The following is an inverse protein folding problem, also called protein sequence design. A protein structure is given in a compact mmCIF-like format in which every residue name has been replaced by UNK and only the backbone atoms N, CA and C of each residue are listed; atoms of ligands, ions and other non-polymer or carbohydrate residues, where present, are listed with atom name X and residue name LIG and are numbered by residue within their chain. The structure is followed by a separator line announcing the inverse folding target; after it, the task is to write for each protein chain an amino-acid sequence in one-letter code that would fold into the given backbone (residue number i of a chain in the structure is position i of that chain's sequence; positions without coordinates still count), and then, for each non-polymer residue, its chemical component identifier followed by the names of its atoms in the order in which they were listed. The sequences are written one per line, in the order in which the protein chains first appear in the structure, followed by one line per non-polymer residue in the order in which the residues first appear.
data_IF_001170301440
#
_entry.id   IF_001170301440
#
_cell.length_a   1.000
_cell.length_b   1.000
_cell.length_c   1.000
_cell.angle_alpha   90.00
_cell.angle_beta   90.00
_cell.angle_gamma   90.00
#
_symmetry.space_group_name_H-M   'P 1'
#
loop_
_entity.id
_entity.type
_entity.pdbx_description
1 polymer ?
#
# COMPACT_ATOMS: atom_id res chain seq x y z
N UNK A 1 36.43 32.92 -10.19
CA UNK A 1 36.58 32.62 -8.67
C UNK A 1 35.44 32.62 -7.93
N UNK A 2 34.29 33.37 -7.89
CA UNK A 2 33.37 33.88 -7.31
C UNK A 2 32.25 32.20 -7.65
N UNK A 3 32.31 32.02 -8.94
CA UNK A 3 30.86 31.08 -9.11
C UNK A 3 31.46 29.52 -8.49
N UNK A 4 32.85 29.57 -8.05
CA UNK A 4 33.31 28.32 -7.47
C UNK A 4 32.78 28.35 -5.68
N UNK A 5 33.26 29.61 -5.46
CA UNK A 5 33.15 29.61 -4.07
C UNK A 5 31.28 29.76 -3.54
N UNK A 6 30.79 30.19 -4.77
CA UNK A 6 29.14 30.12 -4.55
C UNK A 6 28.84 28.47 -4.64
N UNK A 7 28.80 27.70 -5.75
CA UNK A 7 28.84 26.52 -5.69
C UNK A 7 28.92 25.74 -4.80
N UNK A 8 30.26 25.66 -4.16
CA UNK A 8 30.68 25.24 -3.58
C UNK A 8 29.75 25.26 -1.82
N UNK A 9 29.27 26.52 -1.68
CA UNK A 9 28.57 27.06 -0.86
C UNK A 9 27.16 25.96 -0.53
N UNK A 10 26.74 26.56 -2.02
CA UNK A 10 25.58 25.20 -2.09
C UNK A 10 25.42 23.86 -1.82
N UNK A 11 26.36 23.67 -1.74
CA UNK A 11 26.87 22.34 -1.77
C UNK A 11 26.75 22.13 -0.13
N UNK A 12 28.04 22.68 0.90
CA UNK A 12 27.79 22.87 1.46
C UNK A 12 26.72 22.89 2.79
N UNK A 13 26.07 23.99 2.17
CA UNK A 13 24.16 24.10 2.29
C UNK A 13 23.49 23.14 2.32
N UNK A 14 23.30 22.64 1.32
CA UNK A 14 22.75 21.48 1.12
C UNK A 14 22.90 19.96 1.98
N UNK A 15 24.26 19.33 2.19
CA UNK A 15 24.28 18.79 3.14
C UNK A 15 24.41 19.27 4.35
N UNK A 16 24.54 20.19 5.14
CA UNK A 16 23.92 20.78 6.78
C UNK A 16 22.79 20.92 6.37
N UNK A 17 22.04 21.01 5.35
CA UNK A 17 20.45 21.62 5.27
C UNK A 17 20.22 19.82 5.85
N UNK A 18 20.68 18.73 5.47
CA UNK A 18 19.94 17.59 4.65
C UNK A 18 20.59 16.91 6.17
N UNK A 19 21.58 17.08 6.91
CA UNK A 19 22.05 16.63 8.13
C UNK A 19 20.50 17.56 9.30
N UNK A 20 20.63 18.54 8.79
CA UNK A 20 19.80 19.26 10.34
C UNK A 20 18.19 19.09 10.02
N UNK A 21 17.66 18.50 8.50
CA UNK A 21 15.97 18.38 8.90
C UNK A 21 15.91 16.83 8.93
N UNK A 22 14.68 16.74 9.60
CA UNK A 22 14.19 15.49 9.78
C UNK A 22 13.14 14.75 9.20
N UNK A 23 14.43 14.72 7.49
CA UNK A 23 13.54 13.50 6.59
C UNK A 23 14.01 12.21 6.76
N UNK A 24 13.59 11.98 8.01
CA UNK A 24 13.73 9.86 7.66
C UNK A 24 12.59 9.51 7.98
N UNK A 25 12.15 8.36 7.81
CA UNK A 25 11.45 7.44 7.25
C UNK A 25 10.96 6.73 8.92
N UNK A 26 9.70 7.03 8.65
CA UNK A 26 8.54 6.33 9.51
C UNK A 26 9.04 5.41 10.49
N UNK A 27 9.54 4.89 11.35
CA UNK A 27 9.82 3.81 12.11
C UNK A 27 9.11 1.83 11.45
N UNK A 28 9.89 1.15 11.35
CA UNK A 28 9.95 0.04 10.80
C UNK A 28 8.68 -0.93 11.63
N UNK A 29 8.26 -1.31 11.05
CA UNK A 29 6.55 -2.62 11.91
C UNK A 29 6.43 -3.55 11.41
N UNK A 30 7.55 -4.08 10.53
CA UNK A 30 7.60 -4.99 9.90
C UNK A 30 8.73 -5.88 9.34
N UNK A 31 8.75 -7.13 8.93
CA UNK A 31 10.50 -8.14 8.63
C UNK A 31 10.96 -7.60 7.42
N UNK A 32 10.36 -6.14 6.96
CA UNK A 32 10.79 -5.67 5.96
C UNK A 32 12.67 -4.99 6.33
N UNK A 33 12.93 -4.95 7.20
CA UNK A 33 14.22 -4.29 7.81
C UNK A 33 15.54 -4.47 7.11
N UNK A 34 15.86 -5.08 5.66
CA UNK A 34 16.49 -5.35 4.92
C UNK A 34 16.55 -4.32 3.69
N UNK A 35 15.18 -3.91 3.28
CA UNK A 35 14.63 -2.71 2.76
C UNK A 35 15.55 -1.66 2.69
N UNK A 36 15.06 -0.88 4.06
CA UNK A 36 15.58 0.34 4.81
C UNK A 36 17.15 0.01 4.83
N UNK A 37 18.13 -1.16 5.05
CA UNK A 37 19.24 -1.01 4.94
C UNK A 37 20.02 -1.16 3.42
N UNK A 38 18.87 -1.47 3.11
CA UNK A 38 19.64 -1.10 0.73
C UNK A 38 19.54 -0.16 0.74
N UNK A 39 18.09 0.86 1.09
CA UNK A 39 18.19 2.22 0.90
C UNK A 39 18.93 3.44 1.65
N UNK A 40 19.40 2.44 2.87
CA UNK A 40 20.24 3.53 3.34
C UNK A 40 21.86 3.46 3.23
N UNK A 41 22.31 1.71 2.49
CA UNK A 41 23.29 1.94 2.05
C UNK A 41 23.33 2.54 0.95
N UNK A 42 22.33 2.69 -0.30
CA UNK A 42 22.15 3.30 -1.45
C UNK A 42 22.61 4.53 -1.34
N UNK A 43 21.73 5.62 0.10
CA UNK A 43 22.08 6.69 -0.05
C UNK A 43 23.22 6.82 0.47
N UNK A 44 23.82 6.07 1.54
CA UNK A 44 25.95 6.82 1.53
C UNK A 44 26.19 6.62 0.63
N UNK A 45 26.02 5.47 -0.07
CA UNK A 45 27.13 5.32 -1.62
C UNK A 45 26.64 6.36 -2.83
N UNK A 46 25.43 6.58 -2.97
CA UNK A 46 25.20 7.63 -3.63
C UNK A 46 25.57 9.41 -3.36
N UNK A 47 25.28 9.43 -2.38
CA UNK A 47 25.51 10.88 -1.53
C UNK A 47 27.41 11.05 -1.22
N UNK A 48 28.20 9.77 -1.59
CA UNK A 48 29.77 9.86 -1.14
C UNK A 48 29.98 10.39 -2.50
N UNK A 49 29.90 9.73 -3.74
CA UNK A 49 29.78 9.99 -5.27
C UNK A 49 29.44 11.22 -5.48
N UNK A 50 28.20 11.67 -5.48
CA UNK A 50 27.48 12.86 -4.96
C UNK A 50 28.45 14.27 -5.00
N UNK A 51 28.91 13.82 -3.36
CA UNK A 51 30.10 14.88 -2.89
C UNK A 51 31.07 15.23 -3.56
N UNK A 52 32.11 13.40 -4.20
CA UNK A 52 33.24 13.35 -5.01
C UNK A 52 32.78 14.04 -6.47
N UNK A 53 32.35 14.37 -7.23
CA UNK A 53 31.55 14.52 -8.47
C UNK A 53 31.35 16.44 -7.90
N UNK A 54 30.87 16.78 -7.05
CA UNK A 54 30.14 17.98 -6.86
C UNK A 54 31.99 18.71 -6.46
N UNK A 55 33.05 18.18 -5.25
CA UNK A 55 33.76 18.69 -4.99
C UNK A 55 34.80 18.54 -6.69
N UNK A 56 35.04 17.43 -6.88
CA UNK A 56 35.52 17.56 -8.46
C UNK A 56 35.18 18.88 -9.52
N UNK A 57 34.14 18.98 -9.62
CA UNK A 57 33.56 20.23 -10.46
C UNK A 57 33.64 21.64 -9.79
N UNK A 58 34.01 21.86 -8.52
CA UNK A 58 34.51 23.27 -7.68
C UNK A 58 35.69 23.15 -8.22
N UNK A 59 37.06 22.18 -8.20
CA UNK A 59 38.02 21.47 -8.72
C UNK A 59 38.38 22.42 -9.92
N UNK A 60 37.83 21.71 -10.49
CA UNK A 60 37.44 21.93 -12.38
C UNK A 60 37.43 23.81 -12.17
N UNK A 61 36.53 24.08 -11.23
CA UNK A 61 35.89 25.55 -11.61
C UNK A 61 37.52 26.15 -11.27
N UNK A 62 37.80 25.91 -10.51
CA UNK A 62 39.17 26.82 -9.57
C UNK A 62 40.38 26.63 -10.48
N UNK A 63 40.84 25.43 -10.89
CA UNK A 63 42.21 24.55 -11.29
C UNK A 63 41.97 25.09 -12.75
N UNK A 64 40.69 24.93 -13.55
CA UNK A 64 40.36 25.37 -14.88
C UNK A 64 39.79 26.36 -15.48
N UNK A 65 40.34 27.62 -14.52
CA UNK A 65 39.44 28.96 -14.67
C UNK A 65 40.18 30.08 -15.59
N UNK A 66 39.62 30.73 -16.86
CA UNK A 66 40.31 31.06 -17.94
C UNK A 66 42.01 32.25 -16.87
N UNK A 67 42.46 32.31 -17.70
CA UNK A 67 43.91 32.75 -17.36
C UNK A 67 44.11 33.76 -18.94
N UNK A 68 44.48 34.53 -19.18
CA UNK A 68 45.37 35.06 -20.50
C UNK A 68 46.56 34.36 -20.85
N UNK A 69 46.81 33.63 -21.95
CA UNK A 69 48.11 33.47 -22.27
C UNK A 69 48.18 31.59 -21.99
N UNK A 70 46.76 31.66 -21.08
CA UNK A 70 46.85 29.85 -20.85
C UNK A 70 46.39 28.86 -22.05
N UNK A 71 46.68 28.02 -22.69
CA UNK A 71 45.77 27.38 -23.79
C UNK A 71 45.36 25.98 -23.14
N UNK A 72 44.11 25.35 -23.48
CA UNK A 72 43.78 24.45 -23.44
C UNK A 72 44.72 23.01 -23.45
N UNK A 73 45.12 22.11 -23.57
CA UNK A 73 45.25 20.74 -23.83
C UNK A 73 44.89 20.11 -24.49
N UNK A 74 44.80 19.67 -25.71
CA UNK A 74 43.36 18.77 -26.14
C UNK A 74 44.34 17.03 -26.54
N UNK A 75 43.06 16.92 -25.29
CA UNK A 75 43.20 14.86 -25.00
C UNK A 75 41.77 14.85 -25.47
N UNK A 76 41.24 14.02 -26.49
CA UNK A 76 40.26 13.96 -26.39
C UNK A 76 39.74 12.57 -25.65
N UNK A 77 40.85 11.51 -25.98
CA UNK A 77 40.98 10.49 -25.21
C UNK A 77 42.05 9.72 -23.90
N UNK A 78 41.41 8.97 -23.40
CA UNK A 78 41.86 8.07 -22.37
C UNK A 78 41.62 6.36 -21.74
N UNK A 79 42.29 6.33 -22.77
CA UNK A 79 41.34 4.52 -22.61
C UNK A 79 41.78 3.81 -21.47
N UNK A 80 43.19 4.39 -20.64
CA UNK A 80 42.93 4.11 -19.43
C UNK A 80 42.49 4.46 -17.70
N UNK A 81 42.24 5.60 -18.45
CA UNK A 81 40.87 6.35 -17.71
C UNK A 81 39.44 6.06 -17.89
N UNK A 82 38.87 5.66 -18.98
CA UNK A 82 38.03 5.13 -19.67
C UNK A 82 37.65 3.67 -19.11
N UNK A 83 38.37 2.83 -19.34
CA UNK A 83 38.48 1.34 -18.59
C UNK A 83 38.80 1.55 -17.27
N UNK A 84 39.16 2.36 -16.33
CA UNK A 84 39.03 2.27 -14.94
C UNK A 84 37.91 3.10 -14.55
N UNK A 85 37.46 3.56 -15.07
CA UNK A 85 35.95 4.61 -14.93
C UNK A 85 34.50 2.98 -14.90
N UNK A 86 34.72 2.62 -16.19
CA UNK A 86 34.22 1.62 -16.47
C UNK A 86 34.33 0.27 -15.38
N UNK A 87 34.88 -0.17 -14.96
CA UNK A 87 35.29 -1.33 -14.24
C UNK A 87 34.59 -0.38 -12.78
N UNK A 88 35.10 0.61 -12.58
CA UNK A 88 34.96 1.18 -11.62
C UNK A 88 33.10 1.43 -11.01
N UNK A 89 32.46 1.78 -12.04
CA UNK A 89 30.86 2.30 -11.97
C UNK A 89 30.30 0.78 -12.25
N UNK A 90 30.83 -0.22 -13.07
CA UNK A 90 29.87 -1.79 -13.06
C UNK A 90 30.03 -2.43 -11.26
N UNK A 91 31.64 -2.48 -10.71
CA UNK A 91 31.41 -2.89 -9.63
C UNK A 91 30.44 -2.12 -8.53
N UNK A 92 30.27 -0.96 -8.54
CA UNK A 92 29.91 -0.31 -7.69
C UNK A 92 28.12 -0.22 -8.18
N UNK A 93 27.80 -0.83 -9.59
CA UNK A 93 26.36 -1.16 -9.80
C UNK A 93 26.05 -2.03 -9.47
N UNK A 94 27.20 -3.33 -9.25
CA UNK A 94 26.45 -4.20 -8.94
C UNK A 94 26.53 -4.28 -7.22
N UNK A 95 27.34 -4.18 -6.96
CA UNK A 95 27.17 -4.11 -5.11
C UNK A 95 26.13 -3.59 -4.94
N UNK A 96 25.21 -2.16 -5.40
CA UNK A 96 24.32 -1.47 -5.19
C UNK A 96 23.22 -2.32 -5.78
N UNK A 97 23.08 -3.61 -6.51
CA UNK A 97 22.08 -4.24 -7.03
C UNK A 97 21.54 -5.49 -6.44
N UNK A 98 23.45 -6.71 -6.19
CA UNK A 98 23.06 -7.54 -5.74
C UNK A 98 22.35 -7.48 -4.20
N UNK A 99 22.22 -6.65 -3.47
CA UNK A 99 21.92 -7.22 -1.98
C UNK A 99 20.41 -6.52 -2.44
N UNK A 100 19.87 -6.15 -3.52
CA UNK A 100 18.18 -6.38 -3.96
C UNK A 100 17.91 -7.08 -4.03
N UNK A 101 18.53 -7.58 -4.92
CA UNK A 101 18.15 -9.09 -5.61
C UNK A 101 17.78 -10.06 -4.58
N UNK A 102 18.33 -9.77 -3.52
CA UNK A 102 18.20 -11.22 -2.35
C UNK A 102 17.06 -10.98 -1.58
N UNK A 103 16.94 -9.59 -1.20
CA UNK A 103 15.25 -8.83 -1.01
C UNK A 103 14.56 -9.04 -1.64
N UNK A 104 14.26 -9.12 -3.27
CA UNK A 104 13.21 -9.14 -4.00
C UNK A 104 12.94 -10.62 -3.98
N UNK A 105 13.80 -11.53 -3.81
CA UNK A 105 13.61 -12.93 -3.95
C UNK A 105 12.90 -13.66 -2.73
N UNK A 106 12.79 -12.65 -1.58
CA UNK A 106 12.28 -13.11 -0.69
C UNK A 106 10.78 -12.31 -0.43
N UNK A 107 10.83 -10.89 -1.03
CA UNK A 107 9.56 -10.34 -1.60
C UNK A 107 8.32 -11.36 -2.06
N UNK A 108 8.77 -11.94 -2.85
CA UNK A 108 8.21 -12.56 -4.07
C UNK A 108 7.71 -14.13 -3.49
N UNK A 109 8.78 -14.69 -2.26
CA UNK A 109 8.52 -15.86 -1.71
C UNK A 109 7.58 -15.77 -0.55
N UNK A 110 5.97 -15.62 -0.55
CA UNK A 110 4.92 -16.10 0.51
C UNK A 110 5.47 -17.21 1.33
N UNK A 111 5.23 -17.07 3.10
CA UNK A 111 5.47 -18.01 3.52
C UNK A 111 3.73 -18.76 3.80
N UNK A 112 3.99 -20.10 3.56
CA UNK A 112 2.91 -20.68 3.56
C UNK A 112 2.23 -20.82 4.78
N UNK A 113 2.49 -20.00 6.26
CA UNK A 113 1.77 -20.11 6.93
C UNK A 113 1.18 -18.38 7.25
N UNK A 114 1.08 -18.13 6.36
CA UNK A 114 0.43 -16.36 5.93
C UNK A 114 -0.85 -16.51 6.16
N UNK A 115 -1.61 -15.46 6.62
CA UNK A 115 -3.06 -15.46 6.14
C UNK A 115 -3.50 -15.10 4.94
N UNK A 116 -4.54 -15.04 4.42
CA UNK A 116 -4.50 -14.15 3.70
C UNK A 116 -5.69 -13.49 4.38
N UNK A 117 -5.93 -12.11 3.62
CA UNK A 117 -6.97 -10.93 3.97
C UNK A 117 -6.88 -10.54 2.57
N UNK A 118 -7.89 -10.58 1.93
CA UNK A 118 -8.40 -9.87 0.83
C UNK A 118 -9.15 -8.01 1.25
N UNK A 119 -8.54 -7.43 0.41
CA UNK A 119 -8.29 -5.82 0.50
C UNK A 119 -9.06 -5.40 -0.89
N UNK A 120 -10.60 -5.40 -0.80
CA UNK A 120 -11.30 -4.52 -1.69
C UNK A 120 -11.46 -3.58 -1.71
N UNK A 121 -10.84 -2.28 -2.58
CA UNK A 121 -10.59 -1.03 -3.37
C UNK A 121 -11.97 -0.39 -3.73
N UNK A 122 -12.12 0.64 -3.53
CA UNK A 122 -13.44 1.40 -4.33
C UNK A 122 -13.11 2.73 -4.19
N UNK A 123 -13.49 3.71 -5.33
CA UNK A 123 -13.35 5.15 -5.29
C UNK A 123 -14.81 5.81 -3.82
N UNK A 124 -14.20 5.79 -2.58
CA UNK A 124 -12.70 6.02 -2.24
C UNK A 124 -13.30 5.28 -0.30
N UNK A 125 -12.56 3.84 -0.58
CA UNK A 125 -12.71 3.40 0.96
C UNK A 125 -12.03 2.09 0.47
N UNK A 126 -12.10 1.25 1.73
CA UNK A 126 -11.14 -0.30 1.58
C UNK A 126 -12.07 -0.97 2.11
N UNK A 127 -12.66 -1.99 2.12
CA UNK A 127 -13.68 -3.26 2.85
C UNK A 127 -12.31 -4.26 2.74
N UNK A 128 -12.58 -4.98 4.11
CA UNK A 128 -11.87 -6.22 4.07
C UNK A 128 -12.76 -7.67 4.16
N UNK A 129 -11.90 -8.87 3.89
CA UNK A 129 -12.52 -10.45 4.12
C UNK A 129 -11.32 -11.25 4.54
N UNK A 130 -11.89 -11.63 5.71
CA UNK A 130 -10.66 -12.55 6.13
C UNK A 130 -10.92 -14.15 5.84
N UNK A 131 -10.96 -14.99 5.97
CA UNK A 131 -11.15 -16.57 5.88
C UNK A 131 -11.33 -16.93 7.03
N UNK A 132 -12.61 -17.54 7.49
CA UNK A 132 -13.21 -18.54 8.22
C UNK A 132 -12.46 -19.33 9.45
N UNK A 133 -12.86 -20.32 9.67
CA UNK A 133 -11.82 -21.51 10.24
C UNK A 133 -11.22 -22.69 9.35
N UNK A 134 -12.03 -22.48 8.14
CA UNK A 134 -11.21 -23.13 7.16
C UNK A 134 -9.97 -23.06 6.54
N UNK A 135 -9.25 -21.34 7.08
CA UNK A 135 -8.18 -20.57 6.69
C UNK A 135 -8.48 -20.61 4.93
N UNK A 136 -9.63 -20.72 4.36
CA UNK A 136 -9.48 -19.93 2.99
C UNK A 136 -10.28 -18.87 2.60
N UNK A 137 -10.14 -18.10 1.20
CA UNK A 137 -11.49 -17.42 1.06
C UNK A 137 -12.40 -17.91 -0.03
N UNK A 138 -13.54 -17.78 -0.07
CA UNK A 138 -14.55 -17.74 -0.75
C UNK A 138 -13.95 -17.09 -1.93
N UNK A 139 -14.64 -17.42 -3.63
CA UNK A 139 -14.21 -17.12 -4.61
C UNK A 139 -15.11 -15.84 -4.60
N UNK A 140 -14.50 -14.79 -5.42
CA UNK A 140 -15.27 -13.24 -5.46
C UNK A 140 -14.86 -12.92 -7.07
N UNK A 141 -16.14 -12.40 -7.12
CA UNK A 141 -16.21 -11.55 -8.67
C UNK A 141 -17.06 -10.05 -8.72
N UNK A 142 -16.26 -9.12 -9.33
CA UNK A 142 -17.23 -7.81 -9.48
C UNK A 142 -18.11 -7.65 -10.27
N UNK A 143 -18.38 -8.54 -11.43
CA UNK A 143 -20.05 -9.10 -12.23
C UNK A 143 -20.96 -9.38 -11.30
N UNK A 144 -20.56 -9.05 -10.00
CA UNK A 144 -22.20 -10.03 -9.02
C UNK A 144 -22.23 -9.39 -7.79
N UNK A 145 -21.23 -8.25 -7.60
CA UNK A 145 -21.41 -7.29 -7.06
C UNK A 145 -23.19 -6.44 -7.04
N UNK A 146 -23.68 -6.45 -5.61
CA UNK A 146 -25.04 -5.88 -5.44
C UNK A 146 -24.84 -5.36 -4.02
N UNK A 147 -25.90 -4.59 -4.41
CA UNK A 147 -26.64 -4.44 -2.46
C UNK A 147 -26.90 -5.77 -1.62
N UNK A 148 -27.10 -6.49 -1.97
CA UNK A 148 -27.08 -7.96 -1.24
C UNK A 148 -25.83 -8.48 -1.06
N UNK A 149 -25.10 -8.55 -2.20
CA UNK A 149 -23.60 -9.00 -2.50
C UNK A 149 -22.54 -8.01 -2.13
N UNK A 150 -21.66 -7.09 -1.41
CA UNK A 150 -21.32 -6.08 -1.69
C UNK A 150 -20.08 -6.28 -1.71
N UNK A 151 -19.75 -7.54 -1.62
CA UNK A 151 -18.37 -8.07 -1.74
C UNK A 151 -18.25 -9.09 -3.00
N UNK A 152 -19.44 -9.16 -3.77
CA UNK A 152 -19.39 -9.93 -4.83
C UNK A 152 -18.85 -11.68 -4.69
N UNK A 153 -18.96 -11.67 -3.84
CA UNK A 153 -19.19 -13.67 -3.21
C UNK A 153 -19.79 -14.52 -4.29
N UNK A 154 -18.99 -15.74 -4.62
CA UNK A 154 -19.90 -16.66 -5.36
C UNK A 154 -20.19 -17.49 -3.84
N UNK A 155 -21.88 -17.34 -4.05
CA UNK A 155 -22.38 -18.11 -2.89
C UNK A 155 -22.82 -19.60 -3.14
N UNK A 156 -22.36 -20.08 -4.34
CA UNK A 156 -22.26 -21.75 -4.22
C UNK A 156 -20.75 -21.98 -4.19
N UNK A 157 -19.84 -21.75 -3.56
CA UNK A 157 -18.53 -21.59 -3.17
C UNK A 157 -18.77 -21.95 -1.79
N UNK A 158 -18.54 -23.47 -1.24
CA UNK A 158 -18.46 -23.42 0.28
C UNK A 158 -17.78 -22.67 0.84
N UNK A 159 -16.06 -22.46 0.45
CA UNK A 159 -15.29 -21.59 1.07
C UNK A 159 -15.59 -20.39 1.60
N UNK A 160 -16.35 -19.96 0.71
CA UNK A 160 -17.00 -18.36 1.04
C UNK A 160 -18.28 -18.69 2.26
N UNK A 161 -18.31 -19.45 3.02
CA UNK A 161 -19.69 -19.19 3.77
C UNK A 161 -19.44 -18.27 5.04
N UNK A 162 -17.67 -19.28 5.62
CA UNK A 162 -17.58 -18.70 6.75
C UNK A 162 -16.12 -17.33 6.83
N UNK A 163 -16.45 -16.77 5.62
CA UNK A 163 -15.71 -15.86 5.40
C UNK A 163 -16.16 -14.56 6.35
N UNK A 164 -15.05 -13.77 7.08
CA UNK A 164 -15.52 -12.84 8.15
C UNK A 164 -15.27 -11.36 7.26
N UNK A 165 -16.58 -10.59 7.28
CA UNK A 165 -16.77 -9.14 6.61
C UNK A 165 -16.42 -8.41 7.75
N UNK A 166 -15.47 -7.35 7.02
CA UNK A 166 -14.79 -6.16 8.17
C UNK A 166 -15.74 -4.92 7.34
N UNK A 167 -16.84 -4.54 7.89
CA UNK A 167 -17.49 -3.30 6.92
C UNK A 167 -16.88 -1.91 7.93
N UNK A 168 -15.95 -1.74 8.51
CA UNK A 168 -15.17 -0.74 8.93
C UNK A 168 -14.07 -0.94 8.36
N UNK A 169 -13.36 0.97 8.11
CA UNK A 169 -12.59 1.20 7.39
C UNK A 169 -10.78 0.42 8.30
N UNK A 170 -10.95 -0.03 9.17
CA UNK A 170 -10.26 -0.58 10.52
C UNK A 170 -9.75 -1.88 10.02
N UNK A 171 -8.74 -2.22 9.52
CA UNK A 171 -8.31 -3.95 9.73
C UNK A 171 -7.16 -3.94 10.93
N UNK A 172 -7.83 -4.96 11.38
CA UNK A 172 -6.99 -5.60 12.96
C UNK A 172 -5.93 -7.06 12.16
N UNK A 173 -4.43 -7.04 12.56
CA UNK A 173 -3.72 -7.77 12.26
C UNK A 173 -3.06 -8.21 14.00
N UNK A 174 -2.61 -9.47 14.15
CA UNK A 174 -1.69 -10.07 14.80
C UNK A 174 -0.39 -10.13 14.57
N UNK A 175 0.11 -9.52 15.63
CA UNK A 175 1.52 -9.15 15.67
C UNK A 175 2.16 -10.56 15.35
N UNK A 176 3.58 -10.77 14.96
CA UNK A 176 4.39 -11.78 13.96
C UNK A 176 3.35 -12.75 13.96
N UNK A 177 2.70 -12.92 13.09
CA UNK A 177 2.07 -13.64 12.01
C UNK A 177 1.87 -12.83 10.56
N UNK A 178 2.55 -13.73 9.68
CA UNK A 178 2.57 -13.34 8.24
C UNK A 178 1.72 -13.52 7.70
N UNK A 179 1.15 -12.28 7.03
CA UNK A 179 -0.49 -11.89 6.21
C UNK A 179 -0.18 -11.69 4.86
N UNK A 180 -0.57 -12.22 4.07
CA UNK A 180 -0.71 -12.32 2.51
C UNK A 180 -1.97 -11.26 2.06
N UNK A 181 -1.67 -10.38 1.52
CA UNK A 181 -2.88 -9.02 1.35
C UNK A 181 -2.92 -9.51 0.07
N UNK A 182 -4.39 -9.54 -0.31
CA UNK A 182 -4.67 -10.44 -1.63
C UNK A 182 -5.08 -9.02 -1.77
N UNK A 183 -5.37 -8.13 -3.02
CA UNK A 183 -6.16 -7.06 -3.45
C UNK A 183 -6.70 -7.23 -4.41
N UNK A 184 -7.71 -6.36 -4.57
CA UNK A 184 -8.69 -6.16 -6.08
C UNK A 184 -9.18 -5.11 -5.61
N UNK A 185 -9.17 -4.42 -6.96
CA UNK A 185 -10.39 -3.17 -7.33
C UNK A 185 -11.45 -3.57 -7.97
N UNK A 186 -12.51 -3.08 -7.48
CA UNK A 186 -14.25 -2.28 -8.69
C UNK A 186 -14.28 -1.47 -9.20
N UNK A 187 -13.39 -0.45 -9.22
CA UNK A 187 -13.19 0.34 -10.22
C UNK A 187 -12.34 0.98 -11.42
N UNK A 188 -11.13 1.28 -10.36
CA UNK A 188 -10.19 1.93 -11.11
C UNK A 188 -8.79 1.46 -10.29
N UNK A 189 -7.32 1.67 -10.69
CA UNK A 189 -6.03 1.60 -9.65
C UNK A 189 -6.44 1.77 -8.55
N UNK A 190 -6.07 1.37 -7.55
CA UNK A 190 -5.51 1.73 -6.21
C UNK A 190 -4.56 1.25 -5.77
N UNK A 191 -3.82 1.82 -4.66
CA UNK A 191 -3.01 0.54 -3.84
C UNK A 191 -2.61 0.76 -2.52
N UNK A 192 -3.29 0.00 -1.73
CA UNK A 192 -3.21 -0.34 -0.15
C UNK A 192 -1.69 -0.25 0.16
N UNK A 193 -1.60 1.13 0.88
CA UNK A 193 0.10 1.16 1.50
C UNK A 193 -0.18 1.56 2.89
N UNK A 194 0.80 1.17 4.11
CA UNK A 194 0.58 1.45 5.20
C UNK A 194 2.69 1.31 5.04
N UNK A 195 2.90 2.56 5.26
CA UNK A 195 4.26 2.80 5.11
C UNK A 195 5.07 2.52 6.00
N UNK A 196 4.73 1.63 7.45
CA UNK A 196 5.62 1.29 8.29
C UNK A 196 5.89 -0.28 8.05
N UNK A 197 5.04 -0.90 7.37
CA UNK A 197 5.20 -2.06 6.68
C UNK A 197 6.09 -2.06 5.06
N UNK A 198 6.52 -1.06 4.84
CA UNK A 198 7.26 -1.12 3.41
C UNK A 198 7.09 -2.17 2.38
N UNK A 199 6.18 -2.56 2.82
CA UNK A 199 4.86 -3.35 1.62
C UNK A 199 4.33 -2.75 0.79
N UNK A 200 3.78 -3.00 -0.91
CA UNK A 200 2.85 -2.10 -1.68
C UNK A 200 2.70 -3.17 -2.93
N UNK A 201 1.62 -3.03 -3.09
CA UNK A 201 0.99 -3.31 -4.63
C UNK A 201 -0.31 -2.83 -5.13
N UNK A 202 -0.33 -2.61 -6.43
CA UNK A 202 -1.27 -2.37 -6.74
C UNK A 202 -2.65 -3.38 -7.14
N UNK A 203 -3.72 -2.01 -6.15
CA UNK A 203 -4.94 -3.19 -6.58
C UNK A 203 -5.36 -2.54 -8.10
N UNK A 204 -5.26 -4.00 -8.78
CA UNK A 204 -5.93 -3.88 -10.14
C UNK A 204 -7.24 -4.13 -10.72
N UNK A 205 -8.23 -3.80 -11.46
CA UNK A 205 -9.33 -4.12 -11.59
C UNK A 205 -9.29 -4.90 -13.09
N UNK A 206 -10.03 -6.46 -12.17
CA UNK A 206 -9.85 -7.36 -13.25
C UNK A 206 -8.54 -8.40 -12.79
N UNK A 207 -7.76 -8.17 -11.84
CA UNK A 207 -7.05 -9.33 -11.70
C UNK A 207 -6.44 -9.35 -9.70
N UNK A 208 -6.31 -10.03 -9.19
CA UNK A 208 -5.82 -9.82 -7.84
C UNK A 208 -4.63 -10.18 -8.19
N UNK A 209 -4.07 -9.09 -7.51
CA UNK A 209 -2.57 -8.51 -6.82
C UNK A 209 -2.22 -9.13 -5.50
N UNK A 210 -1.30 -8.68 -4.86
CA UNK A 210 -0.54 -9.57 -3.68
C UNK A 210 0.18 -8.94 -3.66
N UNK A 211 0.90 -9.05 -1.67
CA UNK A 211 1.77 -8.57 -1.63
C UNK A 211 2.36 -9.30 0.21
N UNK A 212 3.19 -9.67 0.66
CA UNK A 212 3.17 -9.79 2.30
C UNK A 212 4.22 -9.09 3.03
N UNK A 213 3.72 -9.32 4.07
CA UNK A 213 4.31 -8.65 4.95
C UNK A 213 4.23 -9.71 6.39
N UNK A 214 5.44 -9.13 7.81
CA UNK A 214 4.80 -10.00 8.76
C UNK A 214 5.04 -8.75 10.09
N UNK A 215 4.07 -7.82 10.44
CA UNK A 215 4.04 -7.41 11.44
C UNK A 215 4.64 -7.48 12.83
N UNK A 216 5.28 -6.88 13.01
CA UNK A 216 6.52 -7.01 14.17
C UNK A 216 6.12 -5.98 15.45
N UNK A 217 5.17 -4.83 15.76
CA UNK A 217 5.08 -4.16 16.83
C UNK A 217 3.59 -3.41 16.79
N UNK A 218 3.71 -3.58 17.56
CA UNK A 218 1.90 -3.13 18.05
C UNK A 218 1.81 -1.88 18.21
N UNK A 219 0.61 -1.67 17.41
CA UNK A 219 -0.26 -0.06 17.23
C UNK A 219 -1.12 0.02 15.79
N UNK A 220 -1.16 1.79 16.20
CA UNK A 220 -1.89 2.02 15.16
C UNK A 220 -1.61 2.46 13.63
N UNK A 221 -1.47 2.16 12.88
CA UNK A 221 -0.83 2.45 11.45
C UNK A 221 -1.88 2.49 10.59
N UNK A 222 -1.91 3.97 9.57
CA UNK A 222 -2.56 5.08 9.10
C UNK A 222 -2.40 4.11 7.37
N UNK A 223 -3.24 3.43 6.82
CA UNK A 223 -3.69 3.07 5.39
C UNK A 223 -3.90 4.92 4.77
N UNK A 224 -2.32 4.30 4.07
CA UNK A 224 -3.32 5.22 2.39
C UNK A 224 -3.35 4.85 1.04
N UNK A 225 -4.13 5.21 0.26
CA UNK A 225 -4.05 4.93 -1.33
C UNK A 225 -2.44 5.43 -2.35
N UNK A 226 -1.87 4.79 -2.51
CA UNK A 226 -0.67 5.19 -2.83
C UNK A 226 -0.67 5.14 -4.29
N UNK A 227 -1.72 5.15 -5.01
CA UNK A 227 -1.89 4.93 -6.70
C UNK A 227 -3.20 5.95 -7.11
N UNK A 228 -2.90 6.99 -7.78
CA UNK A 228 -4.17 8.20 -8.28
C UNK A 228 -5.47 7.61 -8.67
N UNK A 229 -6.16 7.48 -7.62
CA UNK A 229 -7.64 6.90 -8.10
C UNK A 229 -8.53 7.98 -7.92
N UNK A 230 -8.53 9.41 -8.65
CA UNK A 230 -9.35 10.36 -8.62
C UNK A 230 -9.52 11.20 -7.65
N UNK A 231 -10.96 12.33 -7.04
CA UNK A 231 -10.82 13.79 -6.80
C UNK A 231 -10.46 13.70 -5.08
N UNK A 232 -11.20 12.54 -4.56
CA UNK A 232 -11.19 12.04 -3.15
C UNK A 232 -9.85 11.55 -2.84
N UNK A 233 -8.67 11.08 -3.66
CA UNK A 233 -7.54 9.98 -3.63
C UNK A 233 -6.44 10.36 -2.47
N UNK A 234 -6.66 11.96 -1.72
CA UNK A 234 -5.59 12.06 -0.63
C UNK A 234 -6.79 11.78 0.30
N UNK A 235 -8.04 11.49 0.75
CA UNK A 235 -9.33 11.13 2.02
C UNK A 235 -9.17 9.62 1.72
N UNK A 236 -8.47 8.99 0.62
CA UNK A 236 -8.74 7.56 0.72
C UNK A 236 -8.13 6.75 1.75
N UNK A 237 -8.07 7.49 2.93
CA UNK A 237 -7.33 6.80 4.71
C UNK A 237 -7.96 5.22 4.90
N UNK A 238 -7.76 4.72 5.46
CA UNK A 238 -8.02 3.50 6.56
C UNK A 238 -6.47 3.26 7.79
N UNK A 239 -7.35 2.62 8.05
CA UNK A 239 -6.05 2.14 9.70
C UNK A 239 -6.19 0.28 9.95
N UNK A 240 -4.79 0.43 10.05
CA UNK A 240 -4.13 -0.92 10.47
C UNK A 240 -3.99 -1.16 11.79
N UNK A 241 -4.89 -2.07 12.53
CA UNK A 241 -4.27 -2.23 14.27
C UNK A 241 -3.73 -3.53 14.11
N UNK A 242 -1.88 -3.15 14.81
CA UNK A 242 -1.70 -4.59 14.67
C UNK A 242 -1.01 -4.51 16.60
N UNK A 243 -1.89 -5.87 16.98
CA UNK A 243 -2.41 -6.05 18.10
C UNK A 243 -2.10 -7.89 18.62
N UNK A 244 -2.02 -8.30 19.87
CA UNK A 244 -1.98 -9.72 20.17
C UNK A 244 -3.26 -10.48 19.85
N UNK A 245 -2.60 -11.77 20.32
CA UNK A 245 -3.98 -12.69 19.91
C UNK A 245 -5.66 -12.46 20.81
N UNK A 246 -5.01 -11.85 22.11
CA UNK A 246 -6.29 -11.78 22.69
C UNK A 246 -7.11 -10.71 22.34
N UNK A 247 -6.79 -9.41 21.99
CA UNK A 247 -7.60 -8.47 21.42
C UNK A 247 -7.57 -8.82 20.19
N UNK A 248 -7.17 -9.37 19.26
CA UNK A 248 -7.22 -9.68 17.83
C UNK A 248 -8.33 -10.42 17.72
N UNK A 249 -8.60 -11.97 18.56
CA UNK A 249 -9.98 -12.61 18.36
C UNK A 249 -10.89 -11.60 19.39
N UNK A 250 -10.74 -11.25 20.35
CA UNK A 250 -12.57 -10.08 20.80
C UNK A 250 -12.38 -9.26 19.46
N UNK A 251 -11.60 -9.11 18.80
CA UNK A 251 -12.36 -7.99 17.50
C UNK A 251 -13.23 -8.85 16.45
N UNK A 252 -12.41 -9.77 16.81
CA UNK A 252 -12.98 -10.82 15.37
C UNK A 252 -14.29 -11.76 15.92
N UNK A 253 -14.29 -11.61 16.70
CA UNK A 253 -15.89 -12.16 17.42
C UNK A 253 -16.60 -11.48 17.46
N UNK A 254 -16.24 -9.75 17.19
CA UNK A 254 -17.31 -9.35 17.09
C UNK A 254 -17.50 -8.69 15.65
N UNK A 255 -16.92 -9.45 14.66
CA UNK A 255 -17.22 -9.08 13.17
C UNK A 255 -18.33 -10.34 12.57
N UNK A 256 -19.18 -10.15 11.47
CA UNK A 256 -19.96 -10.83 10.87
C UNK A 256 -19.52 -11.41 9.72
N UNK A 257 -20.07 -13.27 9.81
CA UNK A 257 -19.68 -13.39 8.82
C UNK A 257 -20.54 -13.71 7.50
N UNK A 258 -20.10 -14.19 6.19
CA UNK A 258 -21.00 -14.11 4.62
C UNK A 258 -22.35 -14.54 4.98
N UNK A 259 -22.55 -15.51 5.89
CA UNK A 259 -23.87 -16.57 5.92
C UNK A 259 -24.32 -16.11 6.75
N UNK A 260 -23.99 -15.13 7.90
CA UNK A 260 -24.61 -14.43 8.86
C UNK A 260 -25.55 -13.24 7.99
N UNK A 261 -24.81 -12.44 7.79
CA UNK A 261 -24.95 -11.31 6.81
C UNK A 261 -25.96 -11.38 5.91
N UNK A 262 -25.63 -12.81 5.07
CA UNK A 262 -26.91 -12.88 3.94
C UNK A 262 -28.04 -12.92 4.33
N UNK A 263 -28.10 -14.06 5.63
CA UNK A 263 -29.15 -14.12 6.14
C UNK A 263 -30.14 -13.52 7.31
N UNK A 264 -29.36 -12.18 7.83
CA UNK A 264 -30.35 -10.90 8.11
C UNK A 264 -30.77 -10.34 7.18
N UNK A 265 -29.54 -10.07 5.77
CA UNK A 265 -30.03 -8.95 4.92
C UNK A 265 -31.26 -9.86 3.76
N UNK A 266 -31.48 -11.05 3.63
CA UNK A 266 -32.73 -11.67 3.38
C UNK A 266 -33.83 -11.94 4.56
N UNK A 267 -33.76 -11.96 5.64
CA UNK A 267 -34.93 -11.46 6.54
C UNK A 267 -35.18 -9.64 6.50
N UNK A 268 -34.27 -9.20 6.74
CA UNK A 268 -34.59 -7.91 6.67
C UNK A 268 -35.92 -7.66 5.41
N UNK A 269 -35.55 -7.83 4.25
CA UNK A 269 -36.15 -7.67 3.14
C UNK A 269 -37.03 -8.66 2.96
N UNK A 270 -37.79 -9.76 3.56
CA UNK A 270 -38.79 -10.38 4.03
C UNK A 270 -39.53 -9.50 4.98
N UNK A 271 -39.20 -8.60 5.73
CA UNK A 271 -39.79 -8.09 6.72
C UNK A 271 -40.72 -6.81 6.19
N UNK A 272 -39.68 -6.26 5.75
CA UNK A 272 -39.89 -4.68 4.43
C UNK A 272 -40.96 -5.06 3.68
N UNK A 273 -40.78 -6.60 2.84
CA UNK A 273 -42.13 -6.97 1.89
C UNK A 273 -43.67 -7.26 2.54
N UNK A 274 -43.16 -7.47 3.83
CA UNK A 274 -44.25 -7.81 4.82
C UNK A 274 -44.96 -6.59 5.55
N UNK A 275 -44.23 -5.36 5.73
CA UNK A 275 -44.55 -4.23 5.96
C UNK A 275 -45.51 -3.29 4.89
N UNK A 276 -44.66 -3.14 3.30
CA UNK A 276 -45.08 -3.00 2.29
C UNK A 276 -46.84 -3.29 2.24
N UNK A 277 -46.60 -4.51 2.23
CA UNK A 277 -48.36 -5.17 1.81
C UNK A 277 -48.90 -5.26 2.86
N UNK A 278 -48.96 -4.95 4.35
CA UNK A 278 -49.93 -4.35 4.93
C UNK A 278 -50.15 -3.07 4.63
N UNK A 279 -49.44 -2.30 4.25
CA UNK A 279 -49.38 -1.24 4.63
C UNK A 279 -50.32 -0.07 2.99
N UNK A 280 -49.86 -0.61 2.24
CA UNK A 280 -50.96 -1.40 0.86
C UNK A 280 -52.48 -1.76 1.20
N UNK A 281 -52.27 -2.47 1.91
CA UNK A 281 -54.00 -2.67 2.58
C UNK A 281 -54.94 -2.77 3.09
N UNK A 282 -53.75 -1.49 4.17
CA UNK A 282 -54.41 -0.83 5.19
C UNK A 282 -54.99 0.61 3.91
N UNK A 283 -54.06 0.92 3.49
CA UNK A 283 -54.46 2.26 2.20
C UNK A 283 -55.58 1.92 1.40
N UNK A 284 -55.57 0.71 1.22
CA UNK A 284 -56.95 0.34 0.10
C UNK A 284 -58.59 0.00 0.82
N UNK A 285 -58.40 -0.62 2.20
CA UNK A 285 -59.11 -0.22 3.03
C UNK A 285 -59.61 0.82 3.58
N UNK A 286 -59.15 1.75 3.87
CA UNK A 286 -59.20 3.25 4.17
C UNK A 286 -60.21 3.69 2.72
N UNK A 287 -59.48 3.53 1.50
CA UNK A 287 -59.77 3.93 0.14
C UNK A 287 -61.38 3.45 0.38
N UNK A 288 -61.45 2.10 0.85
CA UNK A 288 -63.32 1.87 0.22
C UNK A 288 -64.07 2.28 1.48
N UNK A 289 -63.55 2.23 2.82
CA UNK A 289 -64.42 3.39 3.85
C UNK A 289 -64.59 4.97 3.47
N UNK A 290 -63.62 5.19 2.73
CA UNK A 290 -64.23 6.82 2.48
C UNK A 290 -65.13 6.49 1.84
N UNK A 291 -65.47 5.92 0.38
CA UNK A 291 -66.14 5.38 -0.63
C UNK A 291 -67.79 5.17 0.05
N UNK A 292 -67.69 4.33 1.56
CA UNK A 292 -68.62 3.58 1.70
C UNK A 292 -69.50 5.12 2.34
N UNK A 293 -68.73 5.78 3.14
CA UNK A 293 -69.56 7.12 3.68
C UNK A 293 -69.46 8.37 3.19
N UNK A 294 -69.71 8.42 1.30
CA UNK A 294 -70.34 9.81 1.12
C UNK A 294 -71.17 9.19 0.59
N UNK A 295 -72.20 8.06 0.86
CA UNK A 295 -73.63 7.79 0.35
C UNK A 295 -74.95 8.44 1.50
#
# INVERSE_FOLDING_TARGET
MFTGFVFLAVIIGSIIFHVWTPWWWTDIASNWSAMDDTIILSFWIGGGVFILVCLFMVYCIFRYQYKEGRRSEYKPEDKKLEKGLTWLTTIGVVALLAPGLVVWNNYIRVPDNAIHVEVMAWQWGWKYRLPGEDGKLGTSSNRIISDDNPYGLNIDDPNGKDDVFVESNELHLLKNRPVKILLRSIDVLHNFYVPQFRSKMDAVPGTITYYWFEPNKNGDYEVLCAEYCGVAHYAMRGKVVVENEDSYNKWLDEQETFSSFTAKNRNNKLKEKKLVKINNLSSQKNSILRKQNVR
#
